data_IF_011118640201
#
_entry.id   IF_011118640201
#
_cell.length_a   1.000
_cell.length_b   1.000
_cell.length_c   1.000
_cell.angle_alpha   90.00
_cell.angle_beta   90.00
_cell.angle_gamma   90.00
#
_symmetry.space_group_name_H-M   'P 1'
#
loop_
_entity.id
_entity.type
_entity.pdbx_description
1 polymer ?
#
# COMPACT_ATOMS: atom_id res chain seq x y z
N UNK A 1 2.34 -4.78 -21.42
CA UNK A 1 2.44 -4.47 -19.63
C UNK A 1 1.17 -4.99 -19.12
N UNK A 2 0.94 -6.24 -18.12
CA UNK A 2 0.02 -6.44 -17.72
C UNK A 2 -0.03 -5.73 -16.37
N UNK A 3 -0.81 -5.19 -15.58
CA UNK A 3 -0.96 -5.06 -14.03
C UNK A 3 -1.63 -5.41 -13.44
N UNK A 4 -1.76 -6.33 -12.14
CA UNK A 4 -2.33 -6.97 -11.17
C UNK A 4 -2.01 -6.25 -10.11
N UNK A 5 -3.25 -5.86 -9.26
CA UNK A 5 -3.27 -5.17 -8.45
C UNK A 5 -4.15 -6.29 -7.13
N UNK A 6 -3.09 -6.29 -5.93
CA UNK A 6 -4.43 -7.18 -4.63
C UNK A 6 -3.80 -6.28 -3.53
N UNK A 7 -5.08 -6.45 -3.20
CA UNK A 7 -5.16 -5.93 -1.73
C UNK A 7 -6.01 -7.09 -0.86
N UNK A 8 -4.86 -7.91 0.02
CA UNK A 8 -5.27 -8.90 0.80
C UNK A 8 -5.83 -8.17 1.60
N UNK A 9 -7.01 -8.85 2.39
CA UNK A 9 -8.03 -8.43 3.69
C UNK A 9 -8.11 -9.79 4.69
N UNK A 10 -8.39 -9.70 5.56
CA UNK A 10 -9.31 -10.79 6.49
C UNK A 10 -10.11 -11.65 6.12
N UNK A 11 -9.74 -12.99 5.72
CA UNK A 11 -10.74 -14.11 5.78
C UNK A 11 -11.94 -13.99 6.41
N UNK A 12 -11.76 -13.20 8.18
CA UNK A 12 -12.98 -13.41 8.88
C UNK A 12 -13.57 -11.85 8.70
N UNK A 13 -14.77 -12.28 8.56
CA UNK A 13 -15.89 -11.61 8.06
C UNK A 13 -16.39 -10.14 9.34
N UNK A 14 -16.16 -9.03 9.32
CA UNK A 14 -16.65 -7.96 10.36
C UNK A 14 -15.47 -7.53 11.48
N UNK A 15 -14.05 -8.65 11.21
CA UNK A 15 -12.92 -7.84 11.59
C UNK A 15 -12.96 -6.40 11.73
N UNK A 16 -11.97 -6.11 12.90
CA UNK A 16 -11.72 -4.52 12.69
C UNK A 16 -10.78 -4.26 12.01
N UNK A 17 -10.76 -3.16 11.05
CA UNK A 17 -9.59 -2.71 10.12
C UNK A 17 -8.68 -2.49 10.60
N UNK A 18 -8.15 -2.18 11.48
CA UNK A 18 -6.11 -2.25 11.99
C UNK A 18 -6.22 -3.95 12.20
N UNK A 19 -6.51 -4.20 12.24
CA UNK A 19 -6.65 -6.03 12.42
C UNK A 19 -6.53 -6.77 11.23
N UNK A 20 -7.50 -6.74 10.31
CA UNK A 20 -7.62 -6.74 9.02
C UNK A 20 -5.66 -6.02 8.17
N UNK A 21 -5.39 -4.50 8.25
CA UNK A 21 -4.33 -4.28 7.59
C UNK A 21 -3.13 -5.06 8.26
N UNK A 22 -3.22 -5.47 9.77
CA UNK A 22 -2.11 -6.39 10.45
C UNK A 22 -1.94 -7.63 9.78
N UNK A 23 -3.05 -8.60 9.47
CA UNK A 23 -2.64 -9.42 9.08
C UNK A 23 -2.37 -9.63 7.40
N UNK A 24 -3.27 -8.92 7.13
CA UNK A 24 -2.62 -8.43 5.21
C UNK A 24 -1.04 -8.02 5.05
N UNK A 25 -0.61 -7.10 6.15
CA UNK A 25 1.10 -7.15 6.30
C UNK A 25 1.44 -8.49 6.33
N UNK A 26 1.26 -8.93 7.38
CA UNK A 26 1.90 -10.08 7.57
C UNK A 26 1.86 -11.22 7.07
N UNK A 27 0.69 -11.13 5.92
CA UNK A 27 0.90 -12.64 4.64
C UNK A 27 1.46 -11.60 3.87
N UNK A 28 1.72 -10.59 3.55
CA UNK A 28 2.35 -9.96 1.70
C UNK A 28 3.61 -10.33 2.16
N UNK A 29 4.21 -10.04 3.94
CA UNK A 29 5.41 -10.10 3.76
C UNK A 29 6.20 -11.01 4.00
N UNK A 30 5.18 -12.04 4.80
CA UNK A 30 5.99 -13.26 4.37
C UNK A 30 6.07 -14.46 3.21
N UNK A 31 5.26 -13.92 2.62
CA UNK A 31 5.14 -14.90 1.43
C UNK A 31 6.34 -14.35 0.05
N UNK A 32 7.35 -15.57 -0.48
CA UNK A 32 7.84 -15.41 -1.41
C UNK A 32 7.63 -15.18 -2.63
N UNK A 33 8.61 -14.75 -3.08
CA UNK A 33 8.33 -14.47 -4.80
C UNK A 33 7.37 -15.70 -5.48
N UNK A 34 7.99 -16.79 -5.54
CA UNK A 34 7.71 -17.82 -5.84
C UNK A 34 5.74 -18.10 -5.73
N UNK A 35 5.55 -17.62 -4.12
CA UNK A 35 4.06 -17.91 -4.35
C UNK A 35 3.10 -16.74 -4.94
N UNK A 36 3.66 -15.50 -5.30
CA UNK A 36 3.50 -14.54 -6.02
C UNK A 36 3.56 -15.15 -7.63
N UNK A 37 4.52 -15.60 -8.10
CA UNK A 37 4.68 -16.12 -9.59
C UNK A 37 3.37 -17.20 -9.84
N UNK A 38 3.46 -18.21 -8.91
CA UNK A 38 2.26 -19.14 -9.08
C UNK A 38 1.04 -18.87 -9.16
N UNK A 39 0.44 -17.86 -8.27
CA UNK A 39 -0.42 -16.97 -7.97
C UNK A 39 -1.08 -16.60 -9.81
N UNK A 40 0.15 -15.77 -10.15
CA UNK A 40 -0.01 -14.92 -11.51
C UNK A 40 -0.04 -16.16 -12.71
N UNK A 41 0.70 -17.20 -12.47
CA UNK A 41 0.55 -18.38 -13.37
C UNK A 41 -0.62 -18.66 -13.45
N UNK A 42 -1.57 -19.15 -12.16
CA UNK A 42 -2.79 -19.58 -12.24
C UNK A 42 -4.13 -18.93 -13.09
N UNK A 43 -4.35 -17.29 -12.09
CA UNK A 43 -4.55 -16.39 -12.88
C UNK A 43 -4.46 -16.18 -14.60
N UNK A 44 -3.38 -15.91 -15.34
CA UNK A 44 -3.04 -15.88 -16.72
C UNK A 44 -3.38 -17.10 -17.33
N UNK A 45 -3.00 -18.34 -16.94
CA UNK A 45 -3.91 -19.59 -17.95
C UNK A 45 -4.93 -19.88 -17.36
N UNK A 46 -6.23 -19.47 -16.46
CA UNK A 46 -7.05 -19.75 -16.27
C UNK A 46 -8.38 -18.36 -16.78
N UNK A 47 -7.55 -17.04 -17.47
CA UNK A 47 -8.14 -16.42 -17.65
C UNK A 47 -8.39 -16.33 -19.19
N UNK A 48 -6.45 -16.51 -19.86
CA UNK A 48 -6.14 -16.71 -21.03
C UNK A 48 -6.55 -18.24 -21.69
N UNK A 49 -6.99 -18.44 -23.23
CA UNK A 49 -7.18 -19.50 -23.64
C UNK A 49 -5.68 -20.87 -23.86
N UNK A 50 -5.56 -22.20 -23.81
CA UNK A 50 -4.44 -22.26 -23.78
C UNK A 50 -3.72 -22.68 -24.95
N UNK A 51 -4.89 -22.61 -26.11
CA UNK A 51 -3.94 -22.62 -27.62
C UNK A 51 -3.23 -21.39 -27.69
N UNK A 52 -3.37 -19.98 -26.97
CA UNK A 52 -2.53 -18.82 -27.52
C UNK A 52 -1.90 -18.60 -26.24
N UNK A 53 -2.11 -19.37 -25.11
CA UNK A 53 -1.16 -18.67 -24.26
C UNK A 53 -0.59 -19.97 -22.98
N UNK A 54 0.34 -19.75 -23.33
CA UNK A 54 1.21 -20.45 -22.37
C UNK A 54 2.37 -19.77 -21.60
N UNK A 55 2.47 -19.77 -20.28
CA UNK A 55 3.10 -19.28 -19.41
C UNK A 55 4.55 -18.77 -19.28
N UNK A 56 5.22 -20.50 -19.58
CA UNK A 56 6.85 -20.12 -19.75
C UNK A 56 7.19 -19.72 -21.05
N UNK A 57 6.34 -19.79 -22.24
CA UNK A 57 6.33 -19.52 -23.50
C UNK A 57 6.74 -17.68 -23.52
N UNK A 58 5.49 -17.40 -22.96
CA UNK A 58 4.80 -15.94 -23.66
C UNK A 58 5.14 -14.87 -22.25
N UNK A 59 5.67 -15.48 -21.01
CA UNK A 59 6.07 -14.37 -20.28
C UNK A 59 7.54 -14.31 -19.66
N UNK A 60 7.71 -13.15 -20.63
CA UNK A 60 9.26 -12.91 -20.43
C UNK A 60 9.99 -12.66 -19.00
N UNK A 61 8.96 -12.09 -18.16
CA UNK A 61 9.55 -11.38 -16.61
C UNK A 61 8.39 -11.38 -15.90
N UNK A 62 8.20 -11.66 -14.59
CA UNK A 62 7.48 -10.78 -13.28
C UNK A 62 8.84 -9.82 -12.81
N UNK A 63 8.20 -9.13 -12.46
CA UNK A 63 8.23 -7.90 -10.92
C UNK A 63 7.18 -7.87 -10.00
N UNK A 64 7.76 -8.16 -9.26
CA UNK A 64 6.19 -8.01 -7.82
C UNK A 64 6.55 -6.42 -6.55
N UNK A 65 6.30 -5.81 -6.85
CA UNK A 65 6.68 -4.48 -6.07
C UNK A 65 5.29 -5.06 -4.21
N UNK A 66 6.04 -4.95 -3.50
CA UNK A 66 4.79 -5.14 -2.16
C UNK A 66 5.56 -3.61 -1.23
N UNK A 67 3.85 -3.09 -1.31
CA UNK A 67 3.46 -1.94 -0.49
C UNK A 67 3.11 -2.21 1.38
N UNK A 68 4.11 -2.28 1.90
CA UNK A 68 3.26 -2.80 3.45
C UNK A 68 2.69 -1.91 4.16
N UNK A 69 3.08 -0.33 3.71
CA UNK A 69 3.08 0.84 4.58
C UNK A 69 2.39 1.46 3.24
N UNK A 70 1.85 1.06 2.25
CA UNK A 70 1.75 2.27 0.94
C UNK A 70 0.32 3.12 1.19
N UNK A 71 -0.26 2.91 2.01
CA UNK A 71 -1.59 3.69 2.08
C UNK A 71 -1.51 4.28 3.62
N UNK A 72 -1.61 5.88 3.68
CA UNK A 72 -2.19 5.99 5.00
C UNK A 72 -3.69 5.67 5.58
N UNK A 73 -3.16 5.60 7.10
CA UNK A 73 -5.00 4.80 7.59
C UNK A 73 -4.69 5.95 8.91
N UNK A 74 -6.09 6.66 9.02
CA UNK A 74 -5.93 7.63 10.17
C UNK A 74 -5.83 6.72 11.47
N UNK A 75 -5.09 7.50 12.51
CA UNK A 75 -5.19 6.88 13.92
C UNK A 75 -6.84 7.26 14.24
N UNK A 76 -6.56 7.03 15.53
CA UNK A 76 -7.89 7.28 16.67
C UNK A 76 -7.65 8.70 16.85
N UNK A 77 -8.91 9.31 17.51
CA UNK A 77 -8.99 10.93 17.56
C UNK A 77 -8.52 11.47 16.89
N UNK A 78 -7.45 12.86 17.63
CA UNK A 78 -6.63 13.34 17.22
C UNK A 78 -5.00 13.59 16.40
N UNK A 79 -4.64 11.66 16.41
CA UNK A 79 -3.50 11.21 16.50
C UNK A 79 -2.87 11.58 15.16
N UNK A 80 -3.29 12.48 14.42
CA UNK A 80 -2.50 12.75 13.28
C UNK A 80 -2.49 14.74 13.39
N UNK A 81 -3.06 15.29 14.36
CA UNK A 81 -3.40 16.44 14.73
C UNK A 81 -1.88 16.24 15.65
N UNK A 82 -2.21 15.60 16.65
CA UNK A 82 -0.95 15.33 17.89
C UNK A 82 0.83 15.28 17.20
N UNK A 83 0.37 14.30 16.49
CA UNK A 83 1.70 13.74 15.55
C UNK A 83 2.25 14.65 14.62
N UNK A 84 1.53 15.17 14.34
CA UNK A 84 2.03 16.80 12.95
C UNK A 84 2.32 17.95 13.77
N UNK A 85 2.45 17.88 15.37
CA UNK A 85 3.04 18.97 16.14
C UNK A 85 4.39 19.68 15.82
N UNK A 86 4.73 20.87 15.59
CA UNK A 86 6.07 21.09 15.54
C UNK A 86 7.56 20.62 16.49
N UNK A 87 8.48 20.51 16.99
CA UNK A 87 9.39 20.38 17.90
C UNK A 87 10.13 21.19 17.59
N UNK A 88 10.61 22.48 18.06
CA UNK A 88 11.73 24.02 17.90
C UNK A 88 11.40 23.79 16.50
N UNK A 89 12.39 23.49 15.37
CA UNK A 89 12.65 23.93 14.19
C UNK A 89 12.70 22.49 13.11
N UNK A 90 11.93 21.68 13.94
CA UNK A 90 11.60 20.74 13.05
C UNK A 90 9.82 20.59 12.92
N UNK A 91 9.57 20.30 11.56
CA UNK A 91 7.82 20.31 10.82
C UNK A 91 8.09 18.88 10.22
N UNK A 92 6.56 18.06 10.88
CA UNK A 92 6.19 17.17 10.15
C UNK A 92 5.25 17.09 8.82
N UNK A 93 5.76 16.59 7.62
CA UNK A 93 5.01 16.33 6.38
C UNK A 93 4.74 14.98 5.82
N UNK A 94 3.73 15.34 5.47
CA UNK A 94 3.53 14.02 4.36
C UNK A 94 1.72 13.59 4.30
N UNK A 95 1.44 12.71 3.38
CA UNK A 95 0.24 12.34 3.45
C UNK A 95 -0.34 11.91 4.97
N UNK A 96 0.44 11.15 5.98
CA UNK A 96 -0.06 10.94 7.05
C UNK A 96 -0.30 11.68 8.22
N UNK A 97 0.28 13.17 7.55
CA UNK A 97 -0.05 14.69 8.36
C UNK A 97 -1.25 15.05 8.24
N UNK A 98 -1.88 14.34 7.03
CA UNK A 98 -3.35 14.77 6.64
C UNK A 98 -4.25 13.17 6.86
N UNK A 99 -3.83 12.59 7.53
CA UNK A 99 -4.74 11.31 7.14
C UNK A 99 -5.10 10.93 6.08
N UNK A 100 -4.66 10.79 5.24
CA UNK A 100 -5.17 10.86 3.67
C UNK A 100 -4.03 10.25 2.66
N UNK A 101 -4.19 9.28 1.89
CA UNK A 101 -3.24 8.74 1.26
C UNK A 101 -3.32 8.82 -0.26
N UNK A 102 -3.46 10.38 -0.47
CA UNK A 102 -3.74 11.24 -1.77
C UNK A 102 -2.35 11.81 -1.76
N UNK A 103 -1.58 12.05 -3.05
CA UNK A 103 -0.35 12.90 -3.33
C UNK A 103 -0.69 14.54 -3.31
N UNK A 104 -2.19 14.95 -3.27
CA UNK A 104 -2.18 16.42 -3.05
C UNK A 104 -2.22 16.60 -1.75
N UNK A 105 -3.00 15.74 -0.84
CA UNK A 105 -2.75 16.40 0.35
C UNK A 105 -1.49 16.06 1.15
N UNK A 106 -0.43 15.10 0.20
CA UNK A 106 0.86 15.49 0.76
C UNK A 106 1.75 16.35 0.47
N UNK A 107 0.98 17.11 -0.49
CA UNK A 107 1.60 18.68 -1.25
C UNK A 107 1.39 19.17 -0.45
N UNK A 108 -0.09 19.76 -0.03
CA UNK A 108 -0.36 20.66 1.02
C UNK A 108 -0.10 20.85 2.60
N UNK A 109 0.73 19.73 2.88
CA UNK A 109 1.05 19.14 4.64
C UNK A 109 2.47 19.78 4.34
N UNK A 110 3.50 19.43 3.10
CA UNK A 110 4.79 20.28 2.62
C UNK A 110 4.08 21.55 3.05
N UNK A 111 3.41 22.16 2.25
CA UNK A 111 2.96 23.77 2.34
C UNK A 111 3.10 24.45 3.91
N UNK A 112 2.13 23.60 4.11
CA UNK A 112 1.69 24.01 6.03
C UNK A 112 3.32 24.05 6.23
N UNK A 113 3.81 23.05 6.72
CA UNK A 113 4.84 22.41 7.73
C UNK A 113 6.09 23.39 6.89
N UNK A 114 6.48 24.31 5.76
CA UNK A 114 7.35 25.28 5.46
C UNK A 114 6.78 26.32 6.11
N UNK A 115 5.38 26.71 6.44
CA UNK A 115 4.83 27.83 7.16
C UNK A 115 5.38 27.83 8.17
N UNK A 116 5.00 26.57 8.69
CA UNK A 116 5.27 26.59 10.59
C UNK A 116 6.76 26.98 10.82
N UNK A 117 7.36 26.86 9.95
CA UNK A 117 9.17 27.59 10.56
C UNK A 117 9.29 28.95 10.34
N UNK A 118 8.53 29.66 9.23
CA UNK A 118 8.30 31.40 9.48
C UNK A 118 7.79 31.61 10.76
N UNK A 119 6.89 31.19 11.20
CA UNK A 119 6.08 31.57 12.45
C UNK A 119 7.09 31.08 13.63
#
# INVERSE_FOLDING_TARGET
MIQMISCPYSEELGKARPEQYKEARYRMLGRQFSDYESEIREHLSGMLPPQYFDFDREVASVTVNRWAHGYTVAGSGDSVEMGRQPFGRITIANSDSAASADAIAAMEMGYRAVHELIT
#
